data_IF_817335543345
#
_entry.id   IF_817335543345
#
_cell.length_a   1.000
_cell.length_b   1.000
_cell.length_c   1.000
_cell.angle_alpha   90.00
_cell.angle_beta   90.00
_cell.angle_gamma   90.00
#
_symmetry.space_group_name_H-M   'P 1'
#
loop_
_entity.id
_entity.type
_entity.pdbx_description
1 polymer ?
#
# COMPACT_ATOMS: atom_id res chain seq x y z
N UNK A 1 -4.72 -5.43 -12.29
CA UNK A 1 -4.65 -5.15 -14.03
C UNK A 1 -4.03 -3.17 -13.88
N UNK A 2 -4.69 -2.75 -13.03
CA UNK A 2 -4.27 -1.22 -12.93
C UNK A 2 -2.76 -0.63 -12.48
N UNK A 3 -1.67 -1.72 -11.68
CA UNK A 3 -0.49 -1.50 -11.76
C UNK A 3 0.43 -1.60 -12.62
N UNK A 4 0.09 -1.92 -14.26
CA UNK A 4 1.25 -1.87 -15.21
C UNK A 4 0.69 -1.06 -16.15
N UNK A 5 -0.28 0.06 -16.10
CA UNK A 5 0.18 1.08 -16.83
C UNK A 5 0.11 2.00 -16.33
N UNK A 6 0.59 1.99 -14.70
CA UNK A 6 0.99 3.32 -14.34
C UNK A 6 2.75 2.79 -13.93
N UNK A 7 3.01 1.87 -15.23
CA UNK A 7 4.19 2.20 -15.22
C UNK A 7 5.17 2.96 -15.75
N UNK A 8 4.93 4.28 -15.45
CA UNK A 8 5.03 5.62 -15.56
C UNK A 8 7.04 5.33 -15.16
N UNK A 9 7.83 5.26 -16.61
CA UNK A 9 9.42 5.46 -16.61
C UNK A 9 9.83 6.03 -15.09
N UNK A 10 9.87 5.80 -13.85
CA UNK A 10 10.59 6.32 -12.80
C UNK A 10 11.38 7.10 -12.68
N UNK A 11 11.66 8.43 -13.93
CA UNK A 11 12.52 8.95 -14.22
C UNK A 11 11.69 10.41 -13.10
N UNK A 12 12.60 11.39 -12.23
CA UNK A 12 11.55 12.26 -11.13
C UNK A 12 11.23 12.72 -12.52
N UNK A 13 9.82 13.29 -12.68
CA UNK A 13 9.38 14.27 -14.01
C UNK A 13 9.90 15.55 -13.52
N UNK A 14 10.10 16.04 -11.94
CA UNK A 14 10.92 17.15 -11.48
C UNK A 14 11.96 17.34 -12.25
N UNK A 15 13.20 16.22 -12.70
CA UNK A 15 14.51 16.62 -12.93
C UNK A 15 14.30 16.98 -14.96
N UNK A 16 13.37 16.31 -15.57
CA UNK A 16 12.97 16.45 -16.93
C UNK A 16 12.53 17.65 -16.89
N UNK A 17 11.75 18.66 -15.95
CA UNK A 17 10.46 19.49 -16.11
C UNK A 17 11.72 20.71 -15.83
N UNK A 18 12.90 20.33 -14.86
CA UNK A 18 13.99 21.83 -13.95
C UNK A 18 14.44 22.57 -15.59
N UNK A 19 15.11 20.88 -16.04
CA UNK A 19 15.81 21.07 -17.44
C UNK A 19 14.91 21.88 -18.74
N UNK A 20 13.86 20.98 -18.99
CA UNK A 20 13.00 22.36 -19.69
C UNK A 20 12.56 23.52 -18.96
N UNK A 21 12.77 23.81 -18.21
CA UNK A 21 12.02 25.24 -17.33
C UNK A 21 13.22 26.39 -17.49
N UNK A 22 14.65 25.70 -17.34
CA UNK A 22 16.19 26.44 -17.80
C UNK A 22 15.94 26.66 -18.93
N UNK A 23 15.72 26.01 -20.00
CA UNK A 23 16.40 25.88 -21.28
C UNK A 23 15.35 27.01 -21.79
N UNK A 24 13.18 26.99 -21.41
CA UNK A 24 12.65 27.55 -21.75
C UNK A 24 12.14 29.22 -21.01
N UNK A 25 12.68 29.21 -19.62
CA UNK A 25 12.50 30.35 -18.96
C UNK A 25 13.86 31.07 -18.03
N UNK A 26 14.75 30.99 -18.66
CA UNK A 26 16.02 31.15 -18.22
C UNK A 26 16.32 32.61 -18.19
N UNK A 27 15.74 33.18 -19.44
CA UNK A 27 16.28 34.54 -19.76
C UNK A 27 14.74 35.46 -18.94
N UNK A 28 13.79 34.83 -18.83
CA UNK A 28 11.88 35.98 -18.35
C UNK A 28 12.51 35.64 -16.58
N UNK A 29 12.75 34.82 -16.03
CA UNK A 29 13.20 34.18 -14.81
C UNK A 29 14.31 34.24 -14.04
N UNK A 30 15.39 34.84 -14.04
CA UNK A 30 16.71 34.97 -13.75
C UNK A 30 16.85 34.42 -12.44
N UNK A 31 15.86 35.14 -11.67
CA UNK A 31 16.03 34.75 -9.94
C UNK A 31 15.79 32.96 -9.87
N UNK A 32 15.30 32.18 -10.49
CA UNK A 32 14.46 31.28 -9.86
C UNK A 32 15.02 29.68 -11.50
N UNK A 33 15.09 30.46 -12.24
CA UNK A 33 15.67 29.43 -13.50
C UNK A 33 16.83 29.79 -14.16
N UNK A 34 17.57 30.51 -13.76
CA UNK A 34 19.29 30.54 -14.43
C UNK A 34 20.09 29.53 -14.16
N UNK A 35 20.01 28.58 -13.13
CA UNK A 35 20.53 27.58 -13.00
C UNK A 35 19.42 26.30 -12.48
N UNK A 36 20.07 24.79 -12.84
CA UNK A 36 19.68 23.72 -12.94
C UNK A 36 19.01 23.62 -11.37
N UNK A 37 20.30 23.54 -10.84
CA UNK A 37 19.78 23.49 -8.76
C UNK A 37 18.74 24.36 -8.57
N UNK A 38 18.38 25.96 -9.03
CA UNK A 38 17.65 26.76 -8.42
C UNK A 38 16.38 26.38 -8.63
N UNK A 39 16.18 25.99 -10.61
CA UNK A 39 14.86 25.33 -11.28
C UNK A 39 14.67 24.37 -10.62
N UNK A 40 15.06 23.42 -10.29
CA UNK A 40 15.01 22.71 -9.34
C UNK A 40 14.55 22.60 -7.66
N UNK A 41 15.16 23.16 -7.18
CA UNK A 41 13.91 23.65 -5.92
C UNK A 41 13.01 24.62 -6.37
N UNK A 42 12.94 25.38 -7.32
CA UNK A 42 11.21 26.35 -7.66
C UNK A 42 10.52 25.38 -7.80
N UNK A 43 10.95 24.22 -8.96
CA UNK A 43 10.01 23.41 -9.34
C UNK A 43 8.97 22.31 -8.03
N UNK A 44 10.16 21.69 -7.11
CA UNK A 44 9.85 21.01 -6.04
C UNK A 44 9.08 21.69 -5.11
N UNK A 45 9.46 23.60 -4.89
CA UNK A 45 8.64 24.75 -4.20
C UNK A 45 6.68 24.14 -4.86
N UNK A 46 6.86 24.36 -6.08
CA UNK A 46 5.40 24.75 -6.89
C UNK A 46 5.05 23.51 -6.32
N UNK A 47 5.58 21.88 -6.41
CA UNK A 47 5.43 20.82 -6.13
C UNK A 47 4.76 21.08 -4.71
N UNK A 48 5.38 20.95 -3.70
CA UNK A 48 4.79 21.08 -2.49
C UNK A 48 3.18 21.92 -2.35
N UNK A 49 2.98 22.94 -3.35
CA UNK A 49 1.73 23.71 -3.53
C UNK A 49 1.84 25.28 -2.65
N UNK A 50 3.25 25.13 -2.14
CA UNK A 50 3.65 26.72 -1.11
C UNK A 50 3.56 27.67 -1.86
N UNK A 51 4.12 27.82 -3.12
CA UNK A 51 4.62 28.90 -3.93
C UNK A 51 3.87 29.33 -5.18
N UNK A 52 3.22 28.24 -5.54
CA UNK A 52 2.76 28.44 -7.15
C UNK A 52 2.22 29.46 -7.69
N UNK A 53 1.61 30.06 -7.24
CA UNK A 53 0.81 31.17 -6.96
C UNK A 53 2.12 32.41 -7.60
N UNK A 54 2.86 32.50 -7.00
CA UNK A 54 4.01 33.29 -6.82
C UNK A 54 4.83 33.16 -7.89
N UNK A 55 4.75 32.06 -8.76
CA UNK A 55 5.54 31.28 -9.68
C UNK A 55 5.33 31.57 -10.89
N UNK A 56 3.87 32.22 -11.00
CA UNK A 56 2.78 32.42 -12.42
C UNK A 56 3.89 34.06 -12.77
N UNK A 57 3.53 34.21 -14.16
CA UNK A 57 4.40 35.37 -14.87
C UNK A 57 3.65 36.57 -14.57
N UNK A 58 4.17 37.07 -13.98
CA UNK A 58 3.52 38.73 -13.61
C UNK A 58 3.28 39.70 -14.98
N UNK A 59 2.36 40.24 -14.94
CA UNK A 59 2.30 41.16 -16.17
C UNK A 59 3.90 41.86 -16.27
N UNK A 60 4.56 41.93 -17.34
CA UNK A 60 5.54 43.05 -17.93
C UNK A 60 4.86 43.96 -17.37
N UNK A 61 6.52 45.35 -17.33
CA UNK A 61 6.17 46.83 -17.29
C UNK A 61 5.59 47.05 -18.61
N UNK A 62 5.28 46.35 -19.77
CA UNK A 62 4.77 46.65 -21.09
C UNK A 62 3.37 45.91 -21.49
N UNK A 63 2.57 45.44 -19.88
CA UNK A 63 1.68 45.03 -20.04
C UNK A 63 1.34 43.73 -20.63
N UNK A 64 2.45 43.05 -21.20
CA UNK A 64 2.15 41.30 -21.61
C UNK A 64 2.97 40.47 -20.06
N UNK A 65 1.54 39.63 -20.39
CA UNK A 65 2.01 38.09 -20.27
C UNK A 65 2.46 37.00 -20.96
N UNK A 66 3.47 36.74 -20.09
CA UNK A 66 4.10 35.02 -20.86
C UNK A 66 3.02 34.11 -20.65
N UNK A 67 1.89 34.03 -21.96
CA UNK A 67 1.07 32.81 -21.41
C UNK A 67 1.56 31.54 -21.71
N UNK A 68 2.67 31.52 -22.53
CA UNK A 68 3.75 30.43 -22.70
C UNK A 68 3.83 29.58 -21.47
N UNK A 69 4.34 30.47 -20.19
CA UNK A 69 5.13 30.50 -18.79
C UNK A 69 4.10 29.82 -18.06
N UNK A 70 3.15 30.37 -18.22
CA UNK A 70 2.10 30.34 -17.43
C UNK A 70 0.93 28.74 -17.56
N UNK A 71 0.81 28.58 -19.14
CA UNK A 71 0.73 27.32 -19.18
C UNK A 71 1.21 26.17 -18.60
N UNK A 72 2.79 26.04 -18.62
CA UNK A 72 3.27 25.32 -18.57
C UNK A 72 3.16 25.00 -16.92
N UNK A 73 3.44 26.06 -15.90
CA UNK A 73 3.13 25.77 -14.83
C UNK A 73 1.91 25.07 -14.28
N UNK A 74 0.58 25.34 -14.59
CA UNK A 74 -0.64 25.32 -14.82
C UNK A 74 -0.75 23.52 -14.94
N UNK A 75 -0.12 23.33 -16.39
CA UNK A 75 -0.15 22.06 -16.63
C UNK A 75 0.31 20.90 -15.81
N UNK A 76 1.93 21.52 -15.36
CA UNK A 76 2.81 20.81 -14.21
C UNK A 76 2.05 20.38 -12.98
N UNK A 77 1.78 21.50 -12.36
CA UNK A 77 0.51 21.36 -11.19
C UNK A 77 -0.83 20.16 -11.35
N UNK A 78 -1.56 20.51 -12.38
CA UNK A 78 -2.40 19.54 -12.97
C UNK A 78 -1.46 17.83 -13.06
N UNK A 79 -0.57 18.04 -13.41
CA UNK A 79 -0.03 16.38 -14.19
C UNK A 79 0.44 16.05 -12.07
N UNK A 80 1.11 16.77 -11.87
CA UNK A 80 1.66 16.32 -10.53
C UNK A 80 0.43 15.93 -9.34
N UNK A 81 -0.74 16.63 -9.42
CA UNK A 81 -1.98 16.71 -8.46
C UNK A 81 -2.40 15.15 -8.53
N UNK A 82 -2.47 15.30 -9.91
CA UNK A 82 -3.03 13.66 -10.85
C UNK A 82 -2.15 12.15 -10.06
N UNK A 83 -0.71 12.35 -10.43
CA UNK A 83 0.29 11.78 -10.10
C UNK A 83 -0.22 11.21 -7.99
N UNK A 84 0.00 12.39 -7.53
CA UNK A 84 -0.09 12.31 -6.22
C UNK A 84 -1.46 11.75 -5.68
N UNK A 85 -2.34 11.95 -6.39
CA UNK A 85 -3.66 11.46 -6.18
C UNK A 85 -3.82 10.11 -6.42
N UNK A 86 -3.18 9.15 -7.93
CA UNK A 86 -2.63 7.76 -8.20
C UNK A 86 -2.34 7.03 -7.19
N UNK A 87 -1.25 7.82 -6.06
CA UNK A 87 -0.60 7.11 -5.20
C UNK A 87 -0.58 7.57 -4.26
N UNK A 88 -1.93 8.17 -3.88
CA UNK A 88 -2.56 8.25 -2.62
C UNK A 88 -3.95 7.31 -2.14
N UNK A 89 -4.46 6.47 -3.44
CA UNK A 89 -5.73 5.55 -3.67
C UNK A 89 -5.07 4.26 -3.47
N UNK A 90 -3.52 4.14 -4.21
CA UNK A 90 -2.72 3.23 -3.91
C UNK A 90 -2.49 2.40 -2.69
N UNK A 91 -2.29 3.43 -2.31
CA UNK A 91 -1.71 3.43 -0.33
C UNK A 91 -3.05 3.22 -0.04
N UNK A 92 -4.21 4.00 0.46
CA UNK A 92 -5.35 3.46 0.99
C UNK A 92 -6.08 2.12 0.56
N UNK A 93 -6.05 1.62 -0.64
CA UNK A 93 -6.58 0.66 -0.81
C UNK A 93 -5.47 -0.51 -0.61
N UNK A 94 -4.28 -0.25 -0.41
CA UNK A 94 -3.58 -1.33 0.61
C UNK A 94 -3.94 -1.84 1.63
N UNK A 95 -4.00 -0.71 2.64
CA UNK A 95 -4.73 -0.22 4.11
C UNK A 95 -5.77 -0.27 4.50
N UNK A 96 -6.97 -0.47 2.95
CA UNK A 96 -8.42 -1.03 3.33
C UNK A 96 -8.08 -2.87 3.30
N UNK A 97 -7.59 -3.13 1.77
CA UNK A 97 -7.01 -4.63 1.62
C UNK A 97 -6.58 -5.38 2.82
N UNK A 98 -5.72 -4.23 3.34
CA UNK A 98 -5.22 -5.74 4.53
C UNK A 98 -4.97 -5.70 5.57
N UNK A 99 -6.26 -5.04 6.19
CA UNK A 99 -7.19 -4.74 7.32
C UNK A 99 -8.50 -6.00 6.77
N UNK A 100 -9.07 -6.11 5.66
CA UNK A 100 -10.09 -7.06 5.29
C UNK A 100 -9.42 -8.03 5.59
N UNK A 101 -8.31 -8.45 5.01
CA UNK A 101 -7.83 -9.62 4.77
C UNK A 101 -7.19 -9.76 6.37
N UNK A 102 -7.06 -8.79 7.18
CA UNK A 102 -6.52 -9.87 8.76
C UNK A 102 -7.88 -9.86 9.10
N UNK A 103 -9.23 -8.99 9.29
CA UNK A 103 -10.23 -9.93 9.59
C UNK A 103 -10.87 -10.78 9.33
N UNK A 104 -10.39 -11.05 7.99
CA UNK A 104 -11.07 -12.22 7.54
C UNK A 104 -10.41 -13.73 7.89
N UNK A 105 -8.72 -13.16 8.05
CA UNK A 105 -8.26 -14.07 8.63
C UNK A 105 -8.56 -15.16 10.10
N UNK A 106 -8.56 -13.69 10.92
CA UNK A 106 -8.98 -13.86 11.98
C UNK A 106 -10.04 -14.55 12.51
N UNK A 107 -11.25 -14.70 11.63
CA UNK A 107 -12.30 -15.14 11.83
C UNK A 107 -12.17 -16.84 11.09
N UNK A 108 -11.52 -16.90 10.29
CA UNK A 108 -11.21 -18.53 9.95
C UNK A 108 -10.86 -18.78 11.39
N UNK A 109 -9.39 -18.10 11.47
CA UNK A 109 -8.77 -18.91 12.81
C UNK A 109 -9.82 -19.58 14.08
N UNK A 110 -10.85 -18.03 14.30
CA UNK A 110 -11.81 -18.52 15.43
C UNK A 110 -12.68 -19.68 14.88
N UNK A 111 -13.51 -19.60 13.57
CA UNK A 111 -14.09 -21.08 13.27
C UNK A 111 -13.57 -22.22 13.26
N UNK A 112 -12.17 -22.37 13.17
CA UNK A 112 -11.37 -23.10 13.11
C UNK A 112 -11.16 -23.94 14.57
N UNK A 113 -10.74 -22.92 15.72
CA UNK A 113 -10.82 -23.30 16.90
C UNK A 113 -12.09 -23.54 17.72
N UNK A 114 -13.31 -23.15 16.83
CA UNK A 114 -14.62 -23.57 17.80
C UNK A 114 -15.00 -24.45 16.98
N UNK A 115 -14.44 -25.09 15.75
CA UNK A 115 -14.67 -26.43 14.80
C UNK A 115 -13.61 -27.70 15.62
N UNK A 116 -12.52 -27.04 16.11
CA UNK A 116 -12.14 -27.94 16.90
C UNK A 116 -12.53 -28.19 18.33
N UNK A 117 -13.34 -27.51 18.58
CA UNK A 117 -13.66 -27.55 20.30
C UNK A 117 -14.98 -28.71 20.15
N UNK A 118 -15.69 -28.09 18.70
CA UNK A 118 -16.75 -29.20 18.93
C UNK A 118 -16.82 -30.67 18.32
N UNK A 119 -15.23 -30.38 17.83
CA UNK A 119 -15.18 -32.20 17.40
C UNK A 119 -14.66 -32.51 18.80
N UNK A 120 -13.98 -32.06 19.85
CA UNK A 120 -13.40 -32.95 21.02
C UNK A 120 -14.61 -32.49 21.90
N UNK A 121 -15.99 -31.56 21.59
CA UNK A 121 -16.84 -31.85 22.38
C UNK A 121 -17.98 -33.20 21.85
N UNK A 122 -17.99 -33.34 20.64
CA UNK A 122 -18.92 -34.60 19.87
C UNK A 122 -18.03 -35.95 20.18
N UNK A 123 -17.12 -35.97 19.52
CA UNK A 123 -15.82 -37.01 20.38
C UNK A 123 -15.36 -37.37 21.72
N UNK A 124 -15.90 -37.26 22.90
CA UNK A 124 -15.07 -37.09 24.19
C UNK A 124 -13.82 -38.17 24.47
N UNK A 125 -14.03 -39.04 23.60
CA UNK A 125 -13.70 -40.46 23.77
C UNK A 125 -12.01 -40.43 22.73
N UNK A 126 -12.36 -39.43 22.11
CA UNK A 126 -10.79 -39.30 21.02
C UNK A 126 -9.72 -39.46 21.30
N UNK A 127 -9.22 -37.85 22.44
CA UNK A 127 -8.20 -37.76 23.40
C UNK A 127 -7.76 -38.45 24.05
N UNK A 128 -8.76 -40.03 24.44
CA UNK A 128 -8.50 -41.27 24.86
C UNK A 128 -8.06 -42.09 24.34
N UNK A 129 -8.56 -42.28 22.96
CA UNK A 129 -8.34 -43.00 22.26
C UNK A 129 -6.86 -43.04 21.49
N UNK A 130 -6.50 -41.73 21.20
CA UNK A 130 -5.05 -41.09 20.61
C UNK A 130 -3.87 -41.37 22.16
N UNK A 131 -4.34 -41.19 23.51
CA UNK A 131 -3.60 -41.72 23.98
C UNK A 131 -3.43 -43.19 24.14
N UNK A 132 -4.37 -43.80 23.95
CA UNK A 132 -4.09 -45.27 23.89
C UNK A 132 -3.83 -45.79 22.23
N UNK A 133 -3.52 -45.23 21.66
CA UNK A 133 -3.11 -45.39 20.51
C UNK A 133 -1.43 -44.94 20.45
N UNK A 134 -1.50 -44.25 21.54
CA UNK A 134 -0.04 -43.85 20.94
C UNK A 134 0.78 -44.80 22.29
N UNK A 135 0.82 -45.24 23.24
CA UNK A 135 0.84 -45.71 24.26
C UNK A 135 1.23 -47.55 23.77
N UNK A 136 0.50 -47.63 22.78
CA UNK A 136 0.56 -49.33 22.14
C UNK A 136 0.42 -49.92 20.92
N UNK A 137 1.26 -50.97 20.37
CA UNK A 137 1.55 -51.58 19.58
C UNK A 137 1.14 -52.69 18.80
N UNK A 138 0.58 -53.87 19.43
CA UNK A 138 -0.23 -54.92 19.15
C UNK A 138 -1.66 -55.18 19.63
N UNK A 139 -2.70 -55.28 18.77
CA UNK A 139 -3.86 -55.41 18.78
C UNK A 139 -4.65 -56.17 19.81
N UNK A 140 -3.91 -56.83 20.46
CA UNK A 140 -4.33 -58.22 21.86
C UNK A 140 -4.64 -57.57 22.99
N UNK A 141 -3.38 -56.55 23.26
CA UNK A 141 -3.43 -56.16 24.65
C UNK A 141 -4.62 -54.84 24.91
N UNK A 142 -5.45 -54.30 24.13
CA UNK A 142 -5.90 -53.36 23.76
C UNK A 142 -7.42 -53.57 23.94
N UNK A 143 -8.20 -54.79 22.97
CA UNK A 143 -8.86 -55.50 24.07
C UNK A 143 -9.04 -55.72 25.32
N UNK A 144 -7.76 -56.28 25.96
CA UNK A 144 -7.48 -56.71 27.43
C UNK A 144 -7.80 -55.67 28.30
N UNK A 145 -6.90 -54.90 27.68
CA UNK A 145 -7.16 -53.25 28.37
C UNK A 145 -8.46 -52.37 28.53
N UNK A 146 -9.34 -52.51 27.43
CA UNK A 146 -10.50 -51.71 26.89
C UNK A 146 -11.35 -52.67 28.11
N UNK A 147 -11.41 -54.23 28.09
CA UNK A 147 -12.10 -54.76 29.20
C UNK A 147 -12.16 -54.72 30.23
N UNK A 148 -11.10 -54.49 30.79
CA UNK A 148 -10.29 -54.24 32.17
C UNK A 148 -11.39 -52.46 32.95
N UNK A 149 -11.43 -51.42 32.21
CA UNK A 149 -12.15 -50.11 32.45
C UNK A 149 -13.23 -50.27 32.16
N UNK A 150 -14.30 -50.85 31.44
CA UNK A 150 -15.51 -51.61 31.52
C UNK A 150 -16.07 -52.33 32.23
N UNK A 151 -15.56 -53.08 33.30
CA UNK A 151 -15.60 -53.85 34.09
C UNK A 151 -15.19 -52.63 35.58
N UNK A 152 -14.87 -51.95 35.69
CA UNK A 152 -14.12 -51.28 36.84
C UNK A 152 -15.16 -49.80 37.42
N UNK A 153 -16.03 -49.34 35.83
CA UNK A 153 -17.37 -48.94 36.33
C UNK A 153 -18.59 -49.00 36.60
N UNK A 154 -18.92 -50.64 36.56
CA UNK A 154 -20.07 -51.26 36.84
C UNK A 154 -20.17 -52.02 39.02
#
# INVERSE_FOLDING_TARGET
MVASSVGLRSRPSCVADSIAGVSLFADEAPDDFKEFNRAFIAMFRITAAETWVDSLPEQDQDGTINYQAATFIVSYIIIENWLLFQVSVAVLLENFVSTSTRMDEEEQVERAVEQARENELRNPMEPLLVQLLREYSDSADLSKRLSILFQAEA
#
